data_IF_327565236651
#
_entry.id   IF_327565236651
#
_cell.length_a   1.000
_cell.length_b   1.000
_cell.length_c   1.000
_cell.angle_alpha   90.00
_cell.angle_beta   90.00
_cell.angle_gamma   90.00
#
_symmetry.space_group_name_H-M   'P 1'
#
loop_
_entity.id
_entity.type
_entity.pdbx_description
1 polymer ?
#
# COMPACT_ATOMS: atom_id res chain seq x y z
N UNK A 1 13.82 27.11 29.19
CA UNK A 1 12.72 26.21 28.12
C UNK A 1 11.91 25.69 28.73
N UNK A 2 11.33 25.43 29.97
CA UNK A 2 9.86 24.71 30.45
C UNK A 2 9.05 25.82 30.15
N UNK A 3 9.17 27.14 30.52
CA UNK A 3 8.39 28.06 29.99
C UNK A 3 7.72 28.23 28.50
N UNK A 4 8.71 27.52 27.87
CA UNK A 4 8.57 28.02 26.18
C UNK A 4 7.81 26.83 25.82
N UNK A 5 8.12 25.55 26.53
CA UNK A 5 7.47 24.25 26.29
C UNK A 5 5.69 24.79 26.84
N UNK A 6 5.36 24.83 27.99
CA UNK A 6 4.08 25.51 27.59
C UNK A 6 3.22 26.47 26.57
N UNK A 7 4.02 26.99 25.99
CA UNK A 7 3.50 27.81 24.93
C UNK A 7 3.11 26.89 24.22
N UNK A 8 3.28 25.57 23.83
CA UNK A 8 3.30 24.50 22.65
C UNK A 8 1.62 23.58 23.29
N UNK A 9 1.15 24.20 24.21
CA UNK A 9 -0.24 23.42 24.42
C UNK A 9 -1.16 24.02 23.61
N UNK A 10 -1.90 23.28 22.80
CA UNK A 10 -3.47 23.25 22.24
C UNK A 10 -3.94 23.60 23.15
N UNK A 11 -4.49 24.62 22.78
CA UNK A 11 -5.78 25.11 23.89
C UNK A 11 -6.98 24.62 24.10
N UNK A 12 -7.94 24.52 24.34
CA UNK A 12 -9.35 23.77 24.58
C UNK A 12 -10.09 24.70 23.56
N UNK A 13 -10.02 26.00 23.52
CA UNK A 13 -10.72 26.70 22.08
C UNK A 13 -10.30 26.58 20.59
N UNK A 14 -9.15 25.94 20.61
CA UNK A 14 -8.27 25.89 19.64
C UNK A 14 -9.44 24.71 19.33
N UNK A 15 -9.56 23.50 19.94
CA UNK A 15 -10.36 22.36 19.88
C UNK A 15 -11.99 22.48 19.29
N UNK A 16 -12.08 23.16 20.10
CA UNK A 16 -13.81 23.55 19.85
C UNK A 16 -13.64 24.53 18.94
N UNK A 17 -13.15 25.29 18.34
CA UNK A 17 -13.53 26.02 17.03
C UNK A 17 -13.10 25.24 15.87
N UNK A 18 -12.65 24.00 15.68
CA UNK A 18 -12.31 22.60 15.12
C UNK A 18 -13.76 21.54 14.90
N UNK A 19 -14.18 21.63 16.27
CA UNK A 19 -15.06 20.55 17.10
C UNK A 19 -16.69 21.27 15.85
N UNK A 20 -16.49 22.49 16.71
CA UNK A 20 -17.66 23.34 16.30
C UNK A 20 -18.06 24.01 14.20
N UNK A 21 -16.58 23.96 14.15
CA UNK A 21 -16.80 23.97 12.47
C UNK A 21 -17.23 22.47 12.02
N UNK A 22 -16.64 21.52 11.97
CA UNK A 22 -17.20 20.15 11.38
C UNK A 22 -18.53 19.59 11.78
N UNK A 23 -19.43 20.35 12.65
CA UNK A 23 -20.15 19.95 13.82
C UNK A 23 -21.63 21.00 13.33
N UNK A 24 -21.29 22.10 12.94
CA UNK A 24 -22.22 23.11 12.24
C UNK A 24 -23.14 22.57 11.05
N UNK A 25 -24.59 22.43 11.05
CA UNK A 25 -25.24 21.89 10.26
C UNK A 25 -25.43 23.01 8.95
N UNK A 26 -24.64 23.63 9.10
CA UNK A 26 -24.77 24.72 7.39
C UNK A 26 -23.23 24.48 7.12
N UNK A 27 -22.40 23.52 7.39
CA UNK A 27 -21.00 23.18 6.38
C UNK A 27 -21.19 22.20 5.47
N UNK A 28 -20.86 23.06 4.86
CA UNK A 28 -21.37 22.56 3.06
C UNK A 28 -19.93 21.30 2.84
N UNK A 29 -18.78 21.60 3.59
CA UNK A 29 -17.90 20.55 3.29
C UNK A 29 -18.31 19.20 4.10
N UNK A 30 -18.99 19.09 4.99
CA UNK A 30 -19.64 17.67 5.62
C UNK A 30 -21.01 17.28 5.08
N UNK A 31 -21.71 18.46 4.93
CA UNK A 31 -23.03 18.26 3.54
C UNK A 31 -22.86 17.01 3.02
N UNK A 32 -21.92 18.01 1.99
CA UNK A 32 -21.50 17.44 0.52
C UNK A 32 -21.51 15.90 1.02
N UNK A 33 -20.24 15.48 1.90
CA UNK A 33 -19.59 14.06 2.27
C UNK A 33 -20.92 13.31 2.60
N UNK A 34 -21.77 13.79 3.42
CA UNK A 34 -22.42 12.75 3.84
C UNK A 34 -23.73 12.51 2.34
N UNK A 35 -23.75 13.39 2.06
CA UNK A 35 -25.01 13.30 0.58
C UNK A 35 -24.18 12.11 0.06
N UNK A 36 -23.00 11.71 -0.19
CA UNK A 36 -21.82 10.44 -0.73
C UNK A 36 -22.00 9.29 0.28
N UNK A 37 -21.90 9.52 1.22
CA UNK A 37 -22.64 8.39 2.27
C UNK A 37 -23.96 7.72 2.08
N UNK A 38 -24.90 8.65 2.05
CA UNK A 38 -26.19 8.44 2.32
C UNK A 38 -26.64 7.89 0.29
N UNK A 39 -26.09 8.09 -0.35
CA UNK A 39 -26.23 7.76 -1.82
C UNK A 39 -25.76 6.00 -1.48
N UNK A 40 -24.86 5.77 -0.52
CA UNK A 40 -24.28 4.27 -0.71
C UNK A 40 -25.58 3.26 0.28
N UNK A 41 -26.34 4.13 1.10
CA UNK A 41 -27.05 3.85 2.22
C UNK A 41 -26.97 3.72 3.34
N UNK A 42 -25.76 4.94 4.00
CA UNK A 42 -25.58 5.24 5.30
C UNK A 42 -24.21 4.12 5.56
N UNK A 43 -23.43 4.25 6.70
CA UNK A 43 -22.48 3.82 7.30
C UNK A 43 -22.53 2.57 7.48
N UNK A 44 -23.77 1.86 8.02
CA UNK A 44 -23.53 0.30 8.46
C UNK A 44 -24.20 -0.93 7.16
N UNK A 45 -25.06 -0.22 6.16
CA UNK A 45 -24.91 -0.59 4.89
C UNK A 45 -24.34 -0.92 4.23
N UNK A 46 -23.44 0.53 4.51
CA UNK A 46 -21.91 0.14 3.54
C UNK A 46 -20.98 -0.89 3.87
N UNK A 47 -20.64 -0.63 5.26
CA UNK A 47 -20.03 -1.73 5.80
C UNK A 47 -20.77 -3.20 5.84
N UNK A 48 -22.04 -3.50 5.55
CA UNK A 48 -22.50 -4.63 5.46
C UNK A 48 -22.12 -4.81 4.14
N UNK A 49 -22.27 -4.12 3.11
CA UNK A 49 -22.12 -4.25 1.67
C UNK A 49 -20.53 -4.67 1.49
N UNK A 50 -20.17 -4.41 2.06
CA UNK A 50 -18.17 -4.30 1.86
C UNK A 50 -17.78 -5.89 2.72
N UNK A 51 -18.34 -6.21 3.42
CA UNK A 51 -17.81 -7.50 3.93
C UNK A 51 -18.46 -8.52 3.43
N UNK A 52 -20.39 -8.39 2.54
CA UNK A 52 -20.52 -9.60 1.93
C UNK A 52 -19.75 -9.39 0.42
N UNK A 53 -19.17 -8.13 0.04
CA UNK A 53 -18.66 -7.83 -1.55
C UNK A 53 -17.00 -8.68 -1.18
N UNK A 54 -16.51 -8.85 0.25
CA UNK A 54 -14.70 -9.52 -0.01
C UNK A 54 -15.15 -10.61 0.72
N UNK A 55 -16.25 -11.38 0.73
CA UNK A 55 -16.73 -12.93 1.25
C UNK A 55 -15.96 -13.56 0.05
N UNK A 56 -14.68 -14.88 0.24
CA UNK A 56 -14.39 -15.46 -0.78
C UNK A 56 -15.33 -16.07 -2.28
N UNK A 57 -16.52 -16.42 -1.19
CA UNK A 57 -17.27 -17.30 -2.15
C UNK A 57 -18.29 -16.18 -3.33
N UNK A 58 -18.62 -15.09 -2.38
CA UNK A 58 -18.86 -14.32 -3.20
C UNK A 58 -18.28 -13.61 -4.37
N UNK A 59 -16.69 -13.45 -4.17
CA UNK A 59 -15.47 -12.99 -4.87
C UNK A 59 -15.39 -14.16 -5.88
N UNK A 60 -15.74 -15.49 -6.01
CA UNK A 60 -15.28 -16.00 -6.96
C UNK A 60 -17.04 -16.20 -7.55
N UNK A 61 -18.04 -16.27 -7.21
CA UNK A 61 -19.09 -16.35 -8.51
C UNK A 61 -19.41 -14.91 -9.00
N UNK A 62 -18.61 -13.83 -8.21
CA UNK A 62 -19.08 -12.64 -9.56
C UNK A 62 -17.32 -12.79 -10.77
N UNK A 63 -16.41 -13.26 -10.07
CA UNK A 63 -15.02 -14.08 -11.01
C UNK A 63 -15.44 -14.89 -12.08
N UNK A 64 -16.56 -16.33 -11.55
CA UNK A 64 -17.15 -17.21 -12.64
C UNK A 64 -17.64 -16.19 -13.75
N UNK A 65 -18.78 -15.16 -13.65
CA UNK A 65 -19.43 -14.67 -14.05
C UNK A 65 -18.32 -13.85 -15.21
N UNK A 66 -17.92 -13.21 -14.70
CA UNK A 66 -16.60 -11.99 -15.49
C UNK A 66 -15.46 -12.27 -16.32
N UNK A 67 -14.70 -13.70 -16.23
CA UNK A 67 -13.74 -13.85 -16.38
C UNK A 67 -13.34 -15.12 -15.69
N UNK A 68 -14.51 -16.47 -15.89
CA UNK A 68 -14.17 -17.87 -16.06
C UNK A 68 -12.52 -18.22 -15.42
N UNK A 69 -11.61 -18.16 -16.78
CA UNK A 69 -10.59 -18.44 -16.76
C UNK A 69 -9.60 -18.29 -15.67
N UNK A 70 -9.40 -16.99 -14.49
CA UNK A 70 -9.12 -16.82 -13.36
C UNK A 70 -9.81 -17.52 -12.28
N UNK A 71 -10.59 -17.94 -12.73
CA UNK A 71 -10.85 -18.86 -11.46
C UNK A 71 -10.50 -20.08 -11.39
N UNK A 72 -10.05 -21.31 -12.11
CA UNK A 72 -9.21 -21.68 -12.26
C UNK A 72 -7.80 -21.63 -11.72
N UNK A 73 -6.77 -20.91 -11.66
CA UNK A 73 -6.05 -20.24 -11.03
C UNK A 73 -6.23 -20.11 -9.50
N UNK A 74 -6.95 -19.52 -9.34
CA UNK A 74 -7.10 -19.31 -7.75
C UNK A 74 -8.01 -20.70 -7.21
N UNK A 75 -8.78 -21.61 -7.81
CA UNK A 75 -8.58 -22.92 -7.60
C UNK A 75 -7.42 -23.31 -7.47
N UNK A 76 -6.78 -23.31 -7.93
CA UNK A 76 -5.11 -23.99 -8.18
C UNK A 76 -4.16 -23.38 -6.82
N UNK A 77 -4.62 -21.87 -6.33
CA UNK A 77 -3.93 -21.69 -5.28
C UNK A 77 -4.25 -22.02 -3.82
N UNK A 78 -5.17 -21.99 -4.23
CA UNK A 78 -6.23 -22.97 -2.79
C UNK A 78 -5.69 -23.92 -2.68
N UNK A 79 -6.00 -25.35 -3.62
CA UNK A 79 -5.34 -26.65 -3.99
C UNK A 79 -3.63 -26.70 -3.55
N UNK A 80 -2.57 -25.62 -3.89
CA UNK A 80 -1.27 -25.49 -3.53
C UNK A 80 -1.03 -25.27 -1.93
N UNK A 81 -2.17 -24.32 -1.60
CA UNK A 81 -2.05 -23.70 -0.22
C UNK A 81 -2.68 -25.02 0.91
N UNK A 82 -3.53 -25.36 0.49
CA UNK A 82 -4.08 -26.64 1.09
C UNK A 82 -3.06 -28.26 1.37
N UNK A 83 -2.34 -28.36 0.39
CA UNK A 83 -1.41 -29.08 0.25
C UNK A 83 -0.32 -28.84 0.90
N UNK A 84 0.00 -27.58 1.63
CA UNK A 84 1.62 -27.07 2.06
C UNK A 84 2.11 -27.13 1.10
N UNK A 85 2.19 -27.03 -0.27
CA UNK A 85 3.28 -26.75 -0.92
C UNK A 85 4.07 -25.57 -1.42
N UNK A 86 3.64 -24.57 -0.57
CA UNK A 86 4.97 -23.63 -0.11
C UNK A 86 5.73 -23.88 1.15
N UNK A 87 7.04 -23.11 0.96
CA UNK A 87 7.85 -23.40 1.73
C UNK A 87 7.36 -22.83 3.55
N UNK A 88 7.46 -23.55 4.32
CA UNK A 88 7.24 -23.10 5.75
C UNK A 88 8.00 -22.25 5.68
N UNK A 89 7.75 -21.24 6.61
CA UNK A 89 9.19 -20.47 7.27
C UNK A 89 9.72 -20.43 8.41
N UNK A 90 9.46 -21.65 9.05
CA UNK A 90 10.53 -22.72 9.47
C UNK A 90 12.05 -23.45 8.36
N UNK A 91 11.35 -24.18 7.18
CA UNK A 91 11.89 -25.05 6.66
C UNK A 91 12.95 -23.70 5.75
N UNK A 92 12.51 -22.29 5.26
CA UNK A 92 12.62 -21.37 4.59
C UNK A 92 14.01 -20.87 5.75
N UNK A 93 13.81 -20.99 6.64
CA UNK A 93 14.77 -20.03 8.23
C UNK A 93 16.12 -21.23 8.06
N UNK A 94 15.97 -22.58 7.75
CA UNK A 94 16.82 -23.87 7.82
C UNK A 94 17.70 -23.92 7.09
N UNK A 95 17.02 -23.40 5.51
CA UNK A 95 17.77 -23.57 4.40
C UNK A 95 18.75 -22.74 3.95
N UNK A 96 18.12 -21.16 4.93
CA UNK A 96 18.82 -20.24 4.63
C UNK A 96 20.22 -20.05 5.72
N UNK A 97 19.83 -20.93 7.35
CA UNK A 97 20.90 -20.60 8.11
C UNK A 97 21.87 -22.17 8.23
N UNK A 98 20.84 -23.19 7.83
CA UNK A 98 21.84 -24.19 8.08
C UNK A 98 21.92 -24.71 9.59
N UNK A 99 22.93 -25.12 9.90
CA UNK A 99 23.34 -25.62 11.48
C UNK A 99 22.83 -24.28 12.30
N UNK A 100 23.35 -23.16 12.01
CA UNK A 100 23.15 -21.89 13.04
C UNK A 100 21.85 -21.45 13.32
N UNK A 101 20.62 -22.45 12.37
CA UNK A 101 19.04 -22.17 12.76
C UNK A 101 18.81 -22.38 14.18
N UNK A 102 20.00 -23.30 14.82
CA UNK A 102 19.36 -23.55 16.25
C UNK A 102 20.02 -22.79 17.30
N UNK A 103 20.89 -21.80 16.78
CA UNK A 103 21.73 -21.33 17.51
C UNK A 103 20.39 -19.54 17.69
N UNK A 104 20.30 -19.41 16.90
CA UNK A 104 19.49 -18.11 16.19
C UNK A 104 17.82 -18.10 16.99
N UNK A 105 17.52 -17.09 17.92
CA UNK A 105 16.23 -16.97 18.44
C UNK A 105 15.44 -15.39 17.83
N UNK A 106 14.56 -15.79 16.83
CA UNK A 106 13.95 -14.79 15.96
C UNK A 106 13.12 -14.12 17.02
N UNK A 107 12.91 -12.28 17.10
CA UNK A 107 11.91 -11.95 17.59
C UNK A 107 10.76 -11.32 16.39
N UNK A 108 9.33 -11.89 16.95
CA UNK A 108 8.35 -11.77 16.32
C UNK A 108 8.06 -10.31 16.23
N UNK A 109 8.57 -9.35 17.41
CA UNK A 109 8.07 -7.71 17.63
C UNK A 109 8.85 -7.25 16.60
N UNK A 110 9.74 -7.98 15.88
CA UNK A 110 10.43 -6.63 15.14
C UNK A 110 10.44 -7.27 13.95
N UNK A 111 9.61 -8.11 13.51
CA UNK A 111 9.13 -9.09 12.21
C UNK A 111 9.56 -8.19 10.81
N UNK A 112 9.93 -8.25 10.36
CA UNK A 112 9.98 -6.73 8.43
C UNK A 112 8.91 -7.69 7.79
N UNK A 113 8.02 -6.56 7.33
CA UNK A 113 7.05 -7.54 6.22
C UNK A 113 7.33 -7.03 5.21
N UNK A 114 7.40 -8.54 4.44
CA UNK A 114 7.79 -7.99 3.10
C UNK A 114 6.57 -7.86 2.14
N UNK A 115 7.19 -6.67 1.37
CA UNK A 115 6.39 -5.34 0.56
C UNK A 115 6.57 -5.84 -1.28
N UNK A 116 5.90 -6.03 -1.81
CA UNK A 116 5.55 -5.96 -3.29
C UNK A 116 4.86 -5.29 -3.85
N UNK A 117 5.73 -4.18 -4.58
CA UNK A 117 4.86 -2.84 -5.40
C UNK A 117 5.29 -2.96 -6.92
N UNK A 118 5.05 -2.64 -8.06
CA UNK A 118 3.10 -2.85 -7.78
C UNK A 118 3.04 -4.18 -9.00
N UNK A 119 2.01 -4.80 -8.03
CA UNK A 119 1.52 -6.16 -8.91
C UNK A 119 0.46 -5.68 -9.53
N UNK A 120 -0.01 -5.24 -10.93
CA UNK A 120 -0.52 -5.06 -11.70
C UNK A 120 -1.20 -5.60 -12.24
N UNK A 121 -0.78 -7.04 -12.69
CA UNK A 121 -1.70 -7.64 -13.51
C UNK A 121 -2.14 -9.13 -12.48
N UNK A 122 -2.99 -9.83 -12.59
CA UNK A 122 -3.68 -11.30 -12.26
C UNK A 122 -2.65 -12.06 -12.62
N UNK A 123 -2.32 -12.35 -13.96
CA UNK A 123 -1.48 -13.33 -14.39
C UNK A 123 -0.13 -13.24 -13.69
N UNK A 124 0.60 -12.15 -13.75
CA UNK A 124 1.81 -11.85 -12.95
C UNK A 124 1.88 -12.22 -11.64
N UNK A 125 1.13 -12.19 -10.64
CA UNK A 125 1.04 -12.30 -9.48
C UNK A 125 0.93 -13.80 -9.29
N UNK A 126 0.55 -14.92 -10.49
CA UNK A 126 -0.01 -16.67 -10.63
C UNK A 126 1.81 -16.68 -10.94
N UNK A 127 2.55 -16.28 -11.80
CA UNK A 127 3.59 -16.44 -12.51
C UNK A 127 4.31 -16.40 -10.62
N UNK A 128 4.68 -15.28 -10.23
CA UNK A 128 5.90 -15.29 -8.65
C UNK A 128 4.99 -16.49 -7.75
N UNK A 129 3.82 -16.97 -8.03
CA UNK A 129 3.56 -17.98 -7.19
C UNK A 129 3.92 -19.36 -7.17
N UNK A 130 3.58 -19.65 -8.94
CA UNK A 130 4.43 -20.87 -9.28
C UNK A 130 5.75 -21.21 -9.25
N UNK A 131 6.30 -19.83 -8.97
CA UNK A 131 7.75 -19.55 -9.13
C UNK A 131 8.26 -19.66 -6.88
N UNK A 132 7.72 -19.26 -6.46
CA UNK A 132 7.57 -19.67 -5.14
C UNK A 132 7.81 -21.03 -4.87
N UNK A 133 7.03 -21.91 -5.24
CA UNK A 133 7.10 -23.14 -4.74
C UNK A 133 8.30 -23.78 -5.69
N UNK A 134 8.14 -23.73 -6.56
CA UNK A 134 9.51 -24.11 -7.72
C UNK A 134 10.65 -24.12 -6.82
N UNK A 135 11.36 -22.65 -6.65
CA UNK A 135 12.30 -21.80 -6.05
C UNK A 135 12.42 -22.45 -4.46
N UNK A 136 11.11 -22.13 -3.83
CA UNK A 136 11.23 -22.24 -2.49
C UNK A 136 11.36 -21.26 -2.14
N UNK A 137 10.93 -20.18 -2.41
CA UNK A 137 10.56 -18.61 -2.02
C UNK A 137 9.71 -18.56 -1.52
N UNK A 138 9.30 -17.21 -1.11
CA UNK A 138 8.33 -16.76 0.14
C UNK A 138 7.31 -15.83 -0.97
N UNK A 139 6.17 -15.77 -0.36
CA UNK A 139 5.10 -14.95 -1.02
C UNK A 139 5.05 -13.68 0.21
N UNK A 140 4.92 -12.31 -0.33
CA UNK A 140 5.38 -11.49 -0.46
C UNK A 140 3.81 -10.90 1.02
N UNK A 141 4.24 -10.45 2.37
CA UNK A 141 2.65 -10.10 2.85
C UNK A 141 2.11 -9.33 3.18
N UNK A 142 2.85 -8.45 1.89
CA UNK A 142 2.00 -7.18 1.12
C UNK A 142 2.14 -7.17 0.13
N UNK A 143 0.87 -6.42 -0.76
CA UNK A 143 1.47 -6.41 -1.92
C UNK A 143 0.02 -4.92 -2.23
N UNK A 144 1.28 -4.06 -3.10
CA UNK A 144 0.93 -2.50 -3.52
C UNK A 144 -0.08 -2.82 -4.78
N UNK A 145 -0.88 -2.14 -5.58
CA UNK A 145 -1.53 -2.63 -6.87
C UNK A 145 -1.65 -0.47 -6.94
N UNK A 146 -1.05 -0.39 -8.27
CA UNK A 146 -1.09 0.62 -9.27
C UNK A 146 -1.33 0.49 -10.69
N UNK A 147 -2.85 0.68 -10.76
CA UNK A 147 -3.00 0.14 -12.36
C UNK A 147 -4.49 1.12 -11.95
N UNK A 148 -5.52 1.54 -13.22
CA UNK A 148 -6.43 1.96 -13.54
C UNK A 148 -7.58 0.83 -13.30
N UNK A 149 -8.18 1.44 -12.07
CA UNK A 149 -9.00 0.83 -11.35
C UNK A 149 -10.61 0.06 -12.30
N UNK A 150 -11.20 0.99 -13.68
CA UNK A 150 -11.90 0.45 -14.42
C UNK A 150 -11.38 -0.45 -14.95
N UNK A 151 -10.03 -0.32 -15.81
CA UNK A 151 -9.14 -1.24 -16.23
C UNK A 151 -9.47 -3.04 -15.82
N UNK A 152 -9.20 -3.02 -14.51
CA UNK A 152 -9.04 -3.96 -13.48
C UNK A 152 -10.35 -4.70 -12.98
N UNK A 153 -11.47 -3.83 -13.36
CA UNK A 153 -12.83 -4.32 -13.22
C UNK A 153 -13.46 -4.84 -14.25
N UNK A 154 -12.66 -4.02 -15.42
CA UNK A 154 -13.17 -4.54 -16.30
C UNK A 154 -12.66 -6.07 -16.74
N UNK A 155 -11.33 -6.32 -16.76
CA UNK A 155 -9.92 -7.80 -17.23
C UNK A 155 -10.45 -8.78 -15.87
N UNK A 156 -11.50 -8.47 -14.91
CA UNK A 156 -11.64 -9.11 -14.16
C UNK A 156 -10.49 -9.38 -13.09
N UNK A 157 -9.39 -8.89 -13.33
CA UNK A 157 -8.23 -8.38 -11.91
C UNK A 157 -8.63 -8.08 -10.91
N UNK A 158 -9.72 -7.45 -10.55
CA UNK A 158 -9.78 -6.85 -9.60
C UNK A 158 -10.55 -8.08 -8.49
N UNK A 159 -11.14 -8.58 -8.83
CA UNK A 159 -11.85 -9.70 -8.48
C UNK A 159 -10.80 -10.64 -8.31
N UNK A 160 -9.99 -11.31 -9.20
CA UNK A 160 -9.27 -12.52 -9.13
C UNK A 160 -7.99 -11.80 -8.01
N UNK A 161 -7.42 -10.64 -8.10
CA UNK A 161 -6.46 -10.64 -6.79
C UNK A 161 -7.04 -10.61 -5.31
N UNK A 162 -8.54 -9.48 -5.39
CA UNK A 162 -9.49 -9.96 -4.33
C UNK A 162 -9.21 -11.09 -3.44
N UNK A 163 -9.63 -11.95 -4.43
CA UNK A 163 -10.27 -14.16 -3.87
C UNK A 163 -8.35 -14.03 -3.51
N UNK A 164 -7.46 -13.88 -4.40
CA UNK A 164 -5.93 -14.56 -3.96
C UNK A 164 -5.53 -13.77 -2.65
N UNK A 165 -5.82 -12.45 -2.78
CA UNK A 165 -5.47 -11.76 -1.19
C UNK A 165 -5.72 -12.22 -0.08
N UNK A 166 -7.40 -12.95 -0.22
CA UNK A 166 -8.08 -14.24 1.07
C UNK A 166 -7.05 -15.15 0.79
N UNK A 167 -6.85 -15.86 -0.68
CA UNK A 167 -6.66 -17.10 0.13
C UNK A 167 -4.96 -17.23 0.54
N UNK A 168 -3.91 -16.13 0.02
CA UNK A 168 -3.50 -15.95 1.13
C UNK A 168 -2.54 -15.61 1.88
N UNK A 169 -3.59 -14.60 2.82
CA UNK A 169 -3.64 -13.87 3.59
C UNK A 169 -2.61 -13.07 3.98
N UNK A 170 -2.52 -12.24 2.55
CA UNK A 170 -1.80 -11.15 2.56
C UNK A 170 -2.47 -9.83 2.20
N UNK A 171 -2.04 -9.01 3.33
CA UNK A 171 -2.96 -7.06 2.80
C UNK A 171 -2.48 -6.93 1.65
N UNK A 172 -3.49 -5.79 1.06
CA UNK A 172 -3.71 -5.69 -0.54
C UNK A 172 -3.78 -4.13 -0.60
N UNK A 173 -3.46 -3.16 -1.30
CA UNK A 173 -3.73 -1.41 -1.39
C UNK A 173 -3.96 -1.79 -2.79
N UNK A 174 -5.36 -0.89 -3.92
CA UNK A 174 -5.63 -0.19 -4.46
C UNK A 174 -5.26 1.09 -4.65
N UNK A 175 -4.90 1.26 -6.15
CA UNK A 175 -4.96 3.05 -6.51
C UNK A 175 -6.37 3.25 -7.55
N UNK A 176 -6.77 4.17 -6.67
CA UNK A 176 -8.12 4.77 -7.60
C UNK A 176 -7.99 5.71 -8.24
N UNK A 177 -8.63 5.85 -9.75
CA UNK A 177 -8.60 6.47 -11.03
C UNK A 177 -8.71 7.99 -10.76
N UNK A 178 -9.19 8.18 -9.44
CA UNK A 178 -9.73 9.24 -9.00
C UNK A 178 -8.16 10.18 -8.61
N UNK A 179 -6.71 9.89 -8.80
CA UNK A 179 -5.65 10.52 -8.35
C UNK A 179 -5.21 11.41 -9.29
N UNK A 180 -6.05 12.21 -9.81
CA UNK A 180 -5.92 13.62 -10.59
C UNK A 180 -5.08 12.90 -12.26
N UNK A 181 -4.59 11.69 -12.44
CA UNK A 181 -3.93 11.91 -13.62
C UNK A 181 -5.55 10.88 -14.64
N UNK A 182 -6.55 10.62 -14.33
CA UNK A 182 -7.53 10.52 -15.02
C UNK A 182 -7.78 11.57 -16.96
N UNK A 183 -8.23 10.43 -17.37
CA UNK A 183 -8.15 11.58 -18.82
C UNK A 183 -9.78 12.71 -18.51
N UNK A 184 -9.34 13.41 -18.70
CA UNK A 184 -10.77 14.56 -18.85
C UNK A 184 -11.33 14.65 -19.84
N UNK A 185 -12.34 15.84 -20.38
CA UNK A 185 -13.70 16.17 -21.41
C UNK A 185 -12.34 16.17 -22.85
N UNK A 186 -11.06 16.76 -22.65
CA UNK A 186 -10.24 16.88 -24.16
C UNK A 186 -9.34 15.66 -23.88
N UNK A 187 -9.49 14.59 -23.56
CA UNK A 187 -8.05 13.29 -22.92
C UNK A 187 -7.35 13.80 -22.94
N UNK A 188 -6.81 14.62 -22.17
CA UNK A 188 -5.65 15.34 -21.42
C UNK A 188 -5.91 14.93 -19.71
N UNK A 189 -4.69 14.92 -19.17
CA UNK A 189 -5.21 14.43 -17.28
C UNK A 189 -6.14 15.68 -16.88
N UNK A 190 -7.18 15.32 -15.85
CA UNK A 190 -8.17 15.82 -14.96
C UNK A 190 -7.04 17.23 -14.73
N UNK A 191 -5.81 17.16 -13.86
CA UNK A 191 -5.30 18.29 -13.17
C UNK A 191 -4.72 18.99 -14.88
N UNK A 192 -4.90 19.53 -15.34
CA UNK A 192 -4.72 20.81 -15.97
C UNK A 192 -3.06 21.23 -15.86
N UNK A 193 -2.25 20.94 -14.60
CA UNK A 193 -1.09 21.23 -15.03
C UNK A 193 -0.27 20.27 -15.01
N UNK A 194 -1.10 19.25 -15.86
CA UNK A 194 -0.10 17.87 -15.93
C UNK A 194 0.49 17.84 -17.91
N UNK A 195 1.18 19.01 -18.09
CA UNK A 195 1.71 19.31 -19.17
C UNK A 195 3.17 18.64 -20.04
N UNK A 196 3.47 17.84 -19.24
CA UNK A 196 4.54 16.96 -19.18
C UNK A 196 5.48 16.97 -18.07
N UNK A 197 7.06 16.00 -18.08
CA UNK A 197 7.72 15.62 -16.77
C UNK A 197 8.84 16.76 -16.08
N UNK A 198 8.40 17.84 -16.11
CA UNK A 198 9.41 19.01 -15.94
C UNK A 198 8.50 19.72 -14.79
N UNK A 199 6.97 19.37 -15.43
CA UNK A 199 6.20 20.08 -14.66
C UNK A 199 5.95 19.91 -13.49
N UNK A 200 5.97 18.26 -13.16
CA UNK A 200 5.57 17.03 -11.92
C UNK A 200 6.66 17.71 -10.92
N UNK A 201 7.90 17.95 -11.22
CA UNK A 201 9.23 18.20 -10.83
C UNK A 201 9.35 19.21 -9.55
N UNK A 202 7.81 20.33 -9.93
CA UNK A 202 7.54 21.52 -9.43
C UNK A 202 6.62 21.44 -7.96
N UNK A 203 5.54 19.92 -7.56
CA UNK A 203 4.60 19.56 -7.04
C UNK A 203 5.35 19.84 -5.30
N UNK A 204 5.82 20.05 -4.32
CA UNK A 204 6.54 19.97 -3.70
C UNK A 204 5.57 20.18 -2.52
N UNK A 205 4.48 18.88 -2.31
CA UNK A 205 3.64 18.77 -1.14
C UNK A 205 2.32 18.47 -1.59
N UNK A 206 2.53 17.35 -2.50
CA UNK A 206 1.46 17.03 -3.58
C UNK A 206 0.97 17.04 -4.98
N UNK A 207 0.03 16.29 -5.35
CA UNK A 207 -0.25 16.27 -6.89
C UNK A 207 -1.96 16.83 -6.33
N UNK A 208 -1.44 18.35 -7.36
CA UNK A 208 -2.68 19.18 -7.45
C UNK A 208 -3.87 18.71 -7.66
N UNK A 209 -5.14 17.52 -6.94
CA UNK A 209 -6.36 17.22 -7.77
C UNK A 209 -7.09 18.49 -7.54
N UNK A 210 -7.89 18.51 -8.37
CA UNK A 210 -9.21 19.57 -8.05
C UNK A 210 -10.06 19.52 -6.78
N UNK A 211 -10.84 20.86 -6.22
CA UNK A 211 -11.19 20.57 -5.28
C UNK A 211 -12.64 19.41 -5.30
N UNK A 212 -12.95 19.00 -6.56
CA UNK A 212 -14.30 17.80 -6.80
C UNK A 212 -13.75 16.60 -6.34
N UNK A 213 -12.24 16.52 -6.90
CA UNK A 213 -11.51 15.20 -6.69
C UNK A 213 -11.82 14.91 -5.47
N UNK A 214 -11.60 15.25 -4.61
CA UNK A 214 -11.50 14.91 -2.98
C UNK A 214 -13.00 14.15 -2.60
N UNK A 215 -14.13 14.61 -3.12
CA UNK A 215 -15.46 13.94 -2.80
C UNK A 215 -15.51 12.88 -3.94
N UNK A 216 -15.04 12.99 -5.63
CA UNK A 216 -14.97 11.84 -6.28
C UNK A 216 -14.29 11.12 -5.80
N UNK A 217 -12.99 11.27 -5.10
CA UNK A 217 -12.45 9.96 -4.09
C UNK A 217 -12.98 9.12 -3.74
N UNK A 218 -13.88 9.77 -2.07
CA UNK A 218 -14.76 9.05 -1.95
C UNK A 218 -15.98 8.27 -2.26
N UNK A 219 -16.66 8.69 -3.21
CA UNK A 219 -17.74 8.34 -4.47
C UNK A 219 -17.19 6.78 -5.35
N UNK A 220 -16.03 7.17 -5.28
CA UNK A 220 -15.17 6.23 -6.20
C UNK A 220 -14.73 4.87 -5.28
N UNK A 221 -13.64 5.58 -3.81
CA UNK A 221 -14.04 4.64 -3.22
C UNK A 221 -14.95 3.41 -2.84
N UNK A 222 -16.43 4.13 -2.36
CA UNK A 222 -17.71 3.31 -1.79
C UNK A 222 -18.34 2.85 -2.87
N UNK A 223 -18.04 3.31 -4.07
CA UNK A 223 -18.04 2.01 -5.05
C UNK A 223 -17.07 1.22 -5.27
N UNK A 224 -16.14 0.95 -5.25
CA UNK A 224 -15.19 -0.38 -5.11
C UNK A 224 -15.29 -1.13 -3.39
N UNK A 225 -14.94 -0.40 -2.38
CA UNK A 225 -15.33 -0.82 -1.48
C UNK A 225 -16.86 -1.72 -1.04
N UNK A 226 -18.38 -1.17 -1.18
CA UNK A 226 -19.11 -1.92 -1.18
C UNK A 226 -19.22 -2.86 -2.41
N UNK A 227 -19.26 -2.44 -3.47
CA UNK A 227 -19.30 -3.40 -4.85
C UNK A 227 -18.36 -4.50 -4.62
N UNK A 228 -17.22 -4.72 -4.47
CA UNK A 228 -15.52 -5.99 -4.40
C UNK A 228 -15.22 -5.88 -3.07
N UNK A 229 -15.57 -5.13 -2.11
CA UNK A 229 -14.35 -5.63 -0.45
C UNK A 229 -13.15 -4.57 -0.97
N UNK A 230 -12.95 -4.19 -1.62
CA UNK A 230 -11.43 -2.84 -1.65
C UNK A 230 -11.51 -2.11 -0.34
N UNK A 231 -10.98 -2.56 0.65
CA UNK A 231 -10.42 -2.11 2.12
C UNK A 231 -9.43 -1.28 1.89
N UNK A 232 -8.38 -1.09 1.31
CA UNK A 232 -7.26 -0.47 1.41
C UNK A 232 -6.84 0.61 0.13
N UNK A 233 -6.43 1.58 0.10
CA UNK A 233 -6.24 2.56 -0.96
C UNK A 233 -5.10 3.84 -0.64
N UNK A 234 -4.03 3.12 -2.05
CA UNK A 234 -2.93 4.74 -1.63
C UNK A 234 -3.48 5.94 -2.02
N UNK A 235 -3.05 6.66 -0.51
CA UNK A 235 -3.51 8.17 -0.73
C UNK A 235 -2.64 8.98 -1.32
N UNK A 236 -2.52 9.67 -1.76
CA UNK A 236 -1.50 10.90 -2.04
C UNK A 236 -1.70 12.33 -1.90
N UNK A 237 -2.78 13.15 -1.70
CA UNK A 237 -3.90 14.22 -1.36
C UNK A 237 -4.09 14.37 0.14
N UNK A 238 -3.60 15.54 0.67
CA UNK A 238 -4.00 15.82 2.40
C UNK A 238 -5.22 15.97 2.37
N UNK A 239 -6.60 16.23 1.18
CA UNK A 239 -7.55 16.49 1.30
C UNK A 239 -8.26 15.02 1.40
N UNK A 240 -7.54 13.93 0.29
CA UNK A 240 -8.33 12.69 0.74
C UNK A 240 -8.29 12.09 1.98
N UNK A 241 -6.77 12.38 2.17
CA UNK A 241 -6.25 11.91 3.64
C UNK A 241 -7.24 12.39 4.83
N UNK A 242 -7.51 13.73 4.78
CA UNK A 242 -8.33 14.09 5.92
C UNK A 242 -9.79 13.19 6.13
N UNK A 243 -10.25 13.13 4.96
CA UNK A 243 -11.48 12.60 4.11
C UNK A 243 -11.99 11.13 4.97
N UNK A 244 -10.39 10.72 4.39
CA UNK A 244 -10.27 9.07 5.19
C UNK A 244 -10.40 8.95 6.17
N UNK A 245 -9.37 9.63 6.87
CA UNK A 245 -9.63 10.00 8.14
C UNK A 245 -11.40 10.18 9.19
N UNK A 246 -11.79 11.54 8.52
CA UNK A 246 -13.05 11.34 8.58
C UNK A 246 -14.32 10.19 8.45
N UNK A 247 -14.36 9.74 7.44
CA UNK A 247 -15.05 8.53 6.89
C UNK A 247 -15.13 7.53 8.12
N UNK A 248 -13.51 7.23 8.64
CA UNK A 248 -13.09 6.12 9.50
C UNK A 248 -14.05 6.67 10.76
N UNK A 249 -13.48 7.45 11.21
CA UNK A 249 -14.13 8.37 12.67
C UNK A 249 -15.75 8.22 12.19
N UNK A 250 -16.44 8.76 11.25
CA UNK A 250 -17.78 7.90 11.66
C UNK A 250 -18.30 6.52 11.87
N UNK A 251 -17.48 5.69 10.58
CA UNK A 251 -18.00 4.43 11.30
C UNK A 251 -17.92 3.68 10.18
N UNK A 252 -17.01 3.68 9.11
CA UNK A 252 -16.74 3.52 7.95
C UNK A 252 -15.60 2.92 7.84
N UNK A 253 -15.66 1.29 7.84
CA UNK A 253 -14.27 0.50 8.22
C UNK A 253 -13.08 0.30 6.69
N UNK A 254 -12.89 1.55 6.53
CA UNK A 254 -12.02 2.26 5.24
C UNK A 254 -10.14 2.01 6.13
N UNK A 255 -9.65 1.60 5.15
CA UNK A 255 -8.22 1.95 5.72
C UNK A 255 -7.49 2.81 4.22
N UNK A 256 -6.08 3.27 4.43
CA UNK A 256 -5.35 3.56 3.35
C UNK A 256 -3.78 3.59 3.67
N UNK A 257 -3.19 3.56 2.43
CA UNK A 257 -1.57 4.14 2.92
C UNK A 257 -1.08 4.94 2.72
N UNK A 258 -0.48 5.93 2.76
CA UNK A 258 0.34 7.15 2.51
C UNK A 258 1.10 6.80 1.17
N UNK A 259 1.03 7.59 -0.15
CA UNK A 259 2.43 7.53 -0.99
C UNK A 259 3.71 8.51 -0.94
N UNK A 260 4.82 7.68 -1.78
CA UNK A 260 5.78 8.77 -1.47
C UNK A 260 5.73 10.12 -2.17
N UNK A 261 4.88 10.32 -3.13
CA UNK A 261 4.85 11.54 -3.20
C UNK A 261 4.17 12.55 -2.24
N UNK A 262 3.58 11.59 -1.09
CA UNK A 262 3.02 13.04 -0.54
C UNK A 262 4.21 14.00 0.29
N UNK A 263 5.54 13.18 0.38
CA UNK A 263 6.93 13.90 0.35
C UNK A 263 7.09 13.85 2.07
N UNK A 264 6.19 12.93 3.04
CA UNK A 264 6.84 12.83 4.23
C UNK A 264 8.88 12.65 4.56
N UNK A 265 9.30 13.43 4.37
CA UNK A 265 10.68 13.36 4.21
C UNK A 265 11.52 13.93 5.48
N UNK A 266 10.98 14.05 6.75
CA UNK A 266 11.42 14.71 7.87
C UNK A 266 10.51 14.04 9.08
N UNK A 267 11.16 14.35 10.28
CA UNK A 267 10.20 13.62 11.68
C UNK A 267 9.24 14.94 11.35
N UNK A 268 9.43 16.10 11.76
CA UNK A 268 8.26 17.21 12.11
C UNK A 268 6.81 16.89 10.27
N UNK A 269 7.68 16.42 9.21
CA UNK A 269 6.41 16.20 8.41
C UNK A 269 5.69 15.05 8.85
N UNK A 270 6.40 13.74 9.37
CA UNK A 270 5.91 12.57 10.43
C UNK A 270 4.91 12.86 11.48
N UNK A 271 5.22 13.82 11.98
CA UNK A 271 4.71 14.42 13.15
C UNK A 271 3.04 14.94 12.83
N UNK A 272 3.27 15.33 11.80
CA UNK A 272 2.03 16.47 11.21
C UNK A 272 1.26 15.82 10.73
N UNK A 273 1.76 14.55 10.03
CA UNK A 273 0.41 13.68 9.66
C UNK A 273 0.30 12.93 10.61
N UNK A 274 1.01 12.47 11.47
CA UNK A 274 0.27 11.67 12.91
C UNK A 274 -0.52 12.18 13.78
N UNK A 275 -0.28 13.43 13.86
CA UNK A 275 -0.81 14.23 14.93
C UNK A 275 -2.33 14.68 14.22
N UNK A 276 -2.71 14.80 12.91
CA UNK A 276 -3.66 14.36 11.86
C UNK A 276 -4.51 13.23 12.33
N UNK A 277 -3.87 11.84 12.14
CA UNK A 277 -4.17 10.85 12.55
C UNK A 277 -4.63 10.63 13.97
N UNK A 278 -4.10 11.20 14.63
CA UNK A 278 -4.43 11.10 15.99
C UNK A 278 -5.63 12.09 16.44
N UNK A 279 -5.60 12.97 16.09
CA UNK A 279 -6.87 13.75 16.22
C UNK A 279 -8.19 13.58 15.70
N UNK A 280 -8.27 12.25 14.44
CA UNK A 280 -9.54 11.69 14.21
C UNK A 280 -9.56 10.37 14.39
N UNK A 281 -9.06 9.33 15.37
CA UNK A 281 -8.75 8.39 15.56
C UNK A 281 -9.86 8.22 16.48
N UNK A 282 -10.00 6.60 16.26
CA UNK A 282 -11.72 6.35 17.28
C UNK A 282 -11.21 5.74 18.60
N UNK A 283 -12.39 6.12 19.37
CA UNK A 283 -12.09 5.55 20.79
C UNK A 283 -11.14 4.31 21.44
N UNK A 284 -11.48 3.32 20.17
CA UNK A 284 -10.76 2.24 20.29
C UNK A 284 -8.79 1.96 20.16
N UNK A 285 -8.79 3.62 19.77
CA UNK A 285 -7.34 4.10 19.59
C UNK A 285 -6.85 3.96 17.72
N UNK A 286 -7.62 3.02 17.24
CA UNK A 286 -7.85 3.28 15.16
C UNK A 286 -7.65 4.12 14.96
N UNK A 287 -7.05 4.01 13.62
CA UNK A 287 -6.86 4.71 12.73
C UNK A 287 -7.07 4.30 11.24
N UNK A 288 -7.98 4.84 10.12
CA UNK A 288 -7.45 3.97 8.61
C UNK A 288 -6.18 4.39 8.32
N UNK A 289 -5.65 5.26 8.56
CA UNK A 289 -4.02 5.09 7.92
C UNK A 289 -3.13 4.20 8.65
N UNK A 290 -2.96 3.02 7.66
CA UNK A 290 -2.10 1.17 8.22
C UNK A 290 -1.22 1.47 7.16
N UNK A 291 -0.44 2.31 6.41
CA UNK A 291 0.72 1.76 5.68
C UNK A 291 1.06 3.64 5.47
N UNK A 292 2.74 3.73 5.86
CA UNK A 292 3.30 5.31 5.77
C UNK A 292 4.69 5.09 4.90
N UNK A 293 4.45 5.14 3.71
CA UNK A 293 5.59 5.25 3.16
C UNK A 293 6.49 6.66 3.57
N UNK A 294 7.64 6.95 3.97
CA UNK A 294 8.09 7.86 3.98
C UNK A 294 8.77 8.15 2.62
N UNK A 295 9.67 9.75 2.30
CA UNK A 295 10.41 10.05 1.35
C UNK A 295 11.69 9.34 1.28
N UNK A 296 11.98 8.52 -0.20
CA UNK A 296 13.25 8.26 -0.34
C UNK A 296 14.74 9.15 0.28
N UNK A 297 14.21 9.75 0.50
CA UNK A 297 15.23 10.79 0.71
C UNK A 297 15.65 10.47 2.46
N UNK A 298 15.02 9.84 3.42
CA UNK A 298 14.83 9.77 4.56
C UNK A 298 16.27 9.09 4.89
N UNK A 299 16.43 8.99 6.41
CA UNK A 299 17.43 7.91 6.95
C UNK A 299 16.95 7.12 7.89
N UNK A 300 18.13 6.85 8.51
CA UNK A 300 17.13 5.95 9.74
C UNK A 300 16.83 6.47 10.75
N UNK A 301 17.98 7.58 11.58
CA UNK A 301 17.50 8.61 12.35
C UNK A 301 15.83 9.05 11.89
N UNK A 302 15.42 9.07 10.65
CA UNK A 302 14.20 9.72 10.51
C UNK A 302 13.41 9.12 11.03
N UNK A 303 13.21 7.64 10.44
CA UNK A 303 12.79 6.40 10.51
C UNK A 303 12.54 6.10 11.96
N UNK A 304 13.66 6.14 13.02
CA UNK A 304 13.46 5.87 14.54
C UNK A 304 12.64 7.18 15.20
N UNK A 305 13.20 8.86 14.91
CA UNK A 305 12.18 9.76 15.23
C UNK A 305 10.47 9.62 14.76
N UNK A 306 10.43 9.21 13.56
CA UNK A 306 9.03 8.98 13.40
C UNK A 306 8.11 7.63 13.95
N UNK A 307 9.34 6.65 14.82
CA UNK A 307 8.78 5.79 15.33
C UNK A 307 8.48 5.66 16.56
N UNK A 308 9.43 7.03 17.01
CA UNK A 308 9.16 7.70 18.37
C UNK A 308 7.82 8.42 18.72
N UNK A 309 7.60 9.12 17.51
CA UNK A 309 6.27 9.86 17.60
C UNK A 309 4.81 9.00 17.32
N UNK A 310 5.44 7.90 16.47
CA UNK A 310 3.91 6.86 16.27
C UNK A 310 3.79 6.03 17.44
N UNK A 311 5.04 5.44 18.13
CA UNK A 311 4.47 5.15 19.73
C UNK A 311 3.91 6.49 21.06
N UNK A 312 4.65 7.29 20.52
CA UNK A 312 3.71 8.37 21.81
C UNK A 312 2.12 8.48 20.85
N UNK A 313 2.17 8.47 20.23
CA UNK A 313 0.62 8.43 20.08
C UNK A 313 -0.25 6.75 19.96
N UNK A 314 0.12 5.88 20.32
CA UNK A 314 -0.35 4.56 19.76
C UNK A 314 -0.51 3.78 19.01
N UNK A 315 0.23 4.26 17.87
CA UNK A 315 0.21 3.84 16.64
C UNK A 315 1.16 2.91 16.12
N UNK A 316 1.99 2.19 16.66
CA UNK A 316 2.80 1.52 16.83
C UNK A 316 2.30 -0.10 16.09
N UNK A 317 1.11 -0.50 16.14
CA UNK A 317 0.97 -1.93 16.41
C UNK A 317 -0.38 -1.47 14.71
N UNK A 318 -0.53 0.02 14.63
CA UNK A 318 -1.74 0.15 13.79
C UNK A 318 -1.05 0.91 12.31
N UNK A 319 0.16 2.01 12.20
CA UNK A 319 0.37 2.77 11.09
C UNK A 319 1.79 1.87 11.22
N UNK A 320 2.40 0.86 10.06
CA UNK A 320 3.35 0.11 9.65
C UNK A 320 4.01 1.54 8.97
N UNK A 321 5.21 1.43 9.34
CA UNK A 321 5.80 2.25 8.08
C UNK A 321 6.86 1.56 7.04
N UNK A 322 6.21 2.26 6.00
CA UNK A 322 6.33 1.45 4.90
C UNK A 322 7.77 1.77 4.08
N UNK A 323 9.23 1.72 4.05
CA UNK A 323 10.50 1.82 3.89
C UNK A 323 10.56 0.88 2.55
N UNK A 324 11.16 1.86 1.69
CA UNK A 324 11.66 1.39 0.25
C UNK A 324 12.74 1.05 0.43
N UNK A 325 13.42 -0.28 0.24
CA UNK A 325 14.67 -0.70 0.20
C UNK A 325 15.11 -0.90 -1.47
N UNK A 326 14.54 -1.06 -2.37
CA UNK A 326 14.84 -1.21 -3.84
C UNK A 326 13.67 -0.46 -4.09
N UNK A 327 14.14 0.38 -5.36
CA UNK A 327 13.73 1.46 -6.24
C UNK A 327 13.92 1.21 -7.49
N UNK A 328 13.06 1.76 -8.61
CA UNK A 328 12.99 1.38 -10.13
C UNK A 328 14.19 2.08 -10.55
N UNK A 329 14.50 1.57 -11.79
CA UNK A 329 15.94 2.07 -12.40
C UNK A 329 15.57 3.62 -12.67
N UNK A 330 14.53 3.82 -13.05
CA UNK A 330 13.94 5.01 -14.09
C UNK A 330 12.95 6.14 -13.18
N UNK A 331 13.38 7.30 -12.72
CA UNK A 331 12.38 8.53 -12.97
C UNK A 331 12.66 9.19 -11.29
N UNK A 332 12.56 8.39 -10.38
CA UNK A 332 12.18 8.78 -8.94
C UNK A 332 13.59 8.59 -8.09
N UNK A 333 14.22 8.35 -8.57
CA UNK A 333 15.84 7.88 -7.23
C UNK A 333 16.89 8.30 -8.25
N UNK A 334 18.20 8.73 -7.57
CA UNK A 334 19.70 8.45 -8.03
C UNK A 334 19.81 6.67 -7.58
N UNK A 335 20.05 6.19 -8.69
CA UNK A 335 20.67 5.26 -8.57
C UNK A 335 22.63 4.89 -8.35
N UNK A 336 22.87 4.10 -7.53
CA UNK A 336 22.45 2.51 -7.50
C UNK A 336 21.14 3.01 -5.96
N UNK A 337 19.99 2.29 -6.14
CA UNK A 337 19.72 2.72 -4.68
C UNK A 337 18.89 1.09 -4.06
N UNK A 338 19.75 0.87 -3.17
CA UNK A 338 19.94 -0.47 -2.69
C UNK A 338 20.24 -0.08 -1.38
N UNK A 339 18.74 0.01 -0.31
CA UNK A 339 19.35 0.35 1.55
C UNK A 339 18.91 -0.84 2.37
N UNK A 340 19.40 -1.82 1.92
CA UNK A 340 19.41 -2.81 2.38
C UNK A 340 20.29 -3.56 3.94
N UNK A 341 21.67 -2.79 3.87
CA UNK A 341 22.53 -2.80 5.23
C UNK A 341 21.56 -1.78 6.18
N UNK A 342 21.02 -0.55 5.44
CA UNK A 342 20.28 0.26 6.26
C UNK A 342 18.91 -0.17 7.21
N UNK A 343 18.24 -1.18 6.38
CA UNK A 343 17.13 -2.21 6.50
C UNK A 343 17.62 -3.06 8.01
N UNK A 344 18.72 -3.48 7.79
CA UNK A 344 19.20 -4.76 8.89
C UNK A 344 19.59 -4.07 10.10
N UNK A 345 20.05 -2.52 9.70
CA UNK A 345 20.62 -1.60 11.29
C UNK A 345 19.28 -1.06 12.04
N UNK A 346 18.37 -0.67 11.36
CA UNK A 346 16.67 0.08 11.71
C UNK A 346 15.90 -0.69 12.26
N UNK A 347 15.80 -1.66 11.84
CA UNK A 347 14.45 -3.16 11.86
C UNK A 347 14.90 -3.65 13.22
N UNK A 348 15.86 -3.44 13.72
CA UNK A 348 16.44 -4.50 15.12
C UNK A 348 15.78 -3.01 16.29
N UNK A 349 15.92 -1.56 16.18
CA UNK A 349 15.19 -0.72 16.79
C UNK A 349 13.81 -0.75 16.73
N UNK A 350 13.30 -0.48 15.56
CA UNK A 350 11.88 -0.34 15.51
C UNK A 350 11.24 -1.48 15.24
N UNK A 351 9.86 -1.30 15.33
CA UNK A 351 8.89 -2.34 15.32
C UNK A 351 7.79 -2.37 14.07
N UNK A 352 6.96 -2.96 13.53
CA UNK A 352 5.98 -2.69 12.25
C UNK A 352 6.63 -2.07 11.01
N UNK A 353 8.15 -2.76 10.59
CA UNK A 353 8.19 -1.99 9.61
C UNK A 353 7.90 -2.95 7.99
N UNK A 354 7.52 -2.22 7.02
CA UNK A 354 8.02 -3.18 6.02
C UNK A 354 9.52 -2.81 5.17
N UNK A 355 9.71 -4.21 4.65
CA UNK A 355 10.80 -3.84 3.76
C UNK A 355 10.12 -3.88 2.18
N UNK A 356 9.95 -2.38 1.44
CA UNK A 356 8.94 -2.46 0.10
C UNK A 356 9.97 -2.26 -0.52
N UNK A 357 9.82 -3.23 -1.91
CA UNK A 357 10.67 -2.94 -3.41
C UNK A 357 9.62 -2.88 -4.28
N UNK A 358 9.62 -1.76 -5.34
CA UNK A 358 10.10 -0.87 -6.69
C UNK A 358 10.23 -1.62 -7.86
N UNK A 359 11.09 -1.95 -7.59
CA UNK A 359 12.53 -2.71 -8.41
C UNK A 359 13.04 -4.22 -8.17
N UNK A 360 14.17 -4.28 -8.97
CA UNK A 360 14.90 -5.89 -9.10
C UNK A 360 16.21 -5.24 -8.28
N UNK A 361 16.62 -6.50 -8.16
CA UNK A 361 18.37 -6.08 -7.52
C UNK A 361 19.07 -5.39 -8.82
N UNK A 362 19.95 -4.47 -8.16
CA UNK A 362 20.61 -3.01 -9.06
C UNK A 362 21.30 -3.89 -10.60
N UNK A 363 21.97 -4.50 -10.04
CA UNK A 363 22.86 -5.34 -10.66
C UNK A 363 21.97 -6.36 -11.78
N UNK A 364 21.00 -6.15 -11.69
CA UNK A 364 19.97 -7.32 -13.05
C UNK A 364 19.39 -6.46 -13.67
N UNK A 365 18.37 -5.02 -12.73
CA UNK A 365 17.88 -4.33 -13.30
C UNK A 365 18.13 -3.45 -14.09
N UNK A 366 18.91 -2.77 -13.91
CA UNK A 366 19.81 -1.91 -14.64
C UNK A 366 20.30 -2.39 -15.92
N UNK A 367 20.55 -3.64 -16.40
CA UNK A 367 20.70 -4.25 -17.33
C UNK A 367 20.20 -5.00 -18.38
N UNK A 368 18.71 -4.91 -17.85
CA UNK A 368 17.25 -5.09 -19.09
C UNK A 368 17.50 -4.26 -19.96
N UNK A 369 16.81 -4.93 -21.08
CA UNK A 369 16.08 -4.27 -22.34
C UNK A 369 15.30 -3.07 -21.64
N UNK A 370 14.69 -3.63 -20.95
CA UNK A 370 13.54 -1.96 -20.67
C UNK A 370 13.65 -2.64 -18.99
N UNK A 371 14.93 -1.48 -18.50
CA UNK A 371 15.15 -1.35 -17.26
C UNK A 371 13.43 -1.10 -16.58
N UNK A 372 12.88 -1.27 -15.29
CA UNK A 372 11.88 -0.68 -14.25
C UNK A 372 12.24 0.97 -14.37
N UNK A 373 10.63 1.26 -14.33
CA UNK A 373 10.44 2.73 -14.58
C UNK A 373 9.34 2.59 -13.89
N UNK A 374 8.79 3.48 -12.63
CA UNK A 374 7.65 4.00 -11.94
C UNK A 374 6.78 4.32 -12.59
N UNK A 375 6.97 5.29 -13.79
CA UNK A 375 6.30 6.06 -14.74
C UNK A 375 5.26 4.69 -15.88
N UNK A 376 5.68 3.70 -15.61
CA UNK A 376 5.26 2.44 -16.45
C UNK A 376 3.88 2.27 -15.73
N UNK A 377 3.93 2.73 -13.99
CA UNK A 377 2.32 1.97 -13.56
C UNK A 377 1.42 2.77 -13.97
N UNK A 378 1.62 4.10 -14.80
CA UNK A 378 0.69 5.15 -15.22
C UNK A 378 0.13 4.72 -16.90
N UNK A 379 0.68 3.79 -17.45
CA UNK A 379 1.09 3.50 -19.00
C UNK A 379 -0.58 2.71 -18.96
N UNK A 380 -1.48 2.71 -19.73
CA UNK A 380 -2.71 1.80 -20.36
C UNK A 380 -2.10 0.39 -20.33
N UNK A 381 -3.10 -0.52 -20.46
CA UNK A 381 -2.60 -2.23 -20.57
C UNK A 381 -2.37 -2.09 -21.95
N UNK A 382 -3.62 -1.80 -22.89
CA UNK A 382 -3.28 -1.44 -24.08
C UNK A 382 -2.12 -0.81 -24.93
N UNK A 383 -1.86 0.48 -24.39
CA UNK A 383 -0.47 0.69 -25.05
C UNK A 383 0.93 -0.22 -24.41
N UNK A 384 1.01 -0.61 -23.34
CA UNK A 384 1.61 -1.57 -23.02
C UNK A 384 2.15 -2.96 -24.14
N UNK A 385 0.51 -3.39 -24.28
CA UNK A 385 0.38 -4.41 -25.31
C UNK A 385 1.04 -3.78 -27.08
N UNK A 386 0.25 -2.78 -27.22
CA UNK A 386 0.45 -2.31 -28.52
C UNK A 386 2.21 -1.74 -28.44
N UNK A 387 3.15 -1.81 -27.68
CA UNK A 387 3.92 -1.48 -27.70
C UNK A 387 5.22 -2.64 -27.67
N UNK A 388 5.08 -3.75 -27.78
CA UNK A 388 5.67 -4.57 -27.56
C UNK A 388 6.55 -5.11 -25.70
N UNK A 389 5.77 -4.23 -25.08
CA UNK A 389 6.42 -4.34 -23.74
C UNK A 389 5.61 -5.42 -22.49
N UNK A 390 4.53 -5.74 -22.81
CA UNK A 390 3.76 -6.92 -22.15
C UNK A 390 5.24 -7.87 -21.04
N UNK A 391 6.31 -8.34 -22.17
CA UNK A 391 6.99 -9.29 -21.65
C UNK A 391 7.98 -8.61 -20.56
N UNK A 392 8.68 -7.52 -21.19
CA UNK A 392 9.18 -7.05 -20.50
C UNK A 392 8.73 -6.16 -19.12
N UNK A 393 7.45 -5.72 -18.40
CA UNK A 393 6.73 -5.58 -17.13
C UNK A 393 6.61 -6.64 -17.03
N UNK A 394 6.64 -7.96 -17.31
CA UNK A 394 6.25 -9.91 -16.19
C UNK A 394 7.25 -9.72 -16.24
N UNK A 395 8.99 -9.65 -16.90
CA UNK A 395 10.22 -9.87 -16.32
C UNK A 395 10.97 -8.94 -15.20
N UNK A 396 10.23 -7.97 -15.03
CA UNK A 396 10.58 -6.41 -14.29
C UNK A 396 9.92 -6.81 -13.15
N UNK A 397 8.31 -6.95 -12.59
CA UNK A 397 7.64 -7.99 -12.05
C UNK A 397 8.56 -9.42 -11.73
N UNK A 398 9.02 -10.48 -11.97
CA UNK A 398 9.45 -11.51 -11.64
C UNK A 398 11.18 -10.70 -10.57
N UNK A 399 11.79 -9.78 -11.44
CA UNK A 399 12.92 -9.47 -10.52
C UNK A 399 12.56 -8.38 -9.30
N UNK A 400 11.74 -7.70 -9.39
CA UNK A 400 10.93 -7.35 -8.31
C UNK A 400 10.76 -8.10 -6.97
N UNK A 401 10.04 -9.56 -7.46
CA UNK A 401 9.92 -10.69 -6.94
C UNK A 401 11.33 -11.67 -6.53
N UNK A 402 12.35 -11.44 -7.24
CA UNK A 402 13.57 -11.85 -6.48
C UNK A 402 14.00 -11.33 -5.46
N UNK A 403 14.15 -9.76 -5.60
CA UNK A 403 14.83 -8.90 -5.15
C UNK A 403 14.02 -9.07 -3.55
N UNK A 404 12.93 -9.06 -3.14
CA UNK A 404 12.19 -9.32 -1.71
C UNK A 404 12.62 -10.48 -1.48
N UNK A 405 12.57 -11.79 -2.11
CA UNK A 405 13.59 -12.77 -1.31
C UNK A 405 14.80 -12.62 -1.16
N UNK A 406 16.05 -11.88 -2.21
CA UNK A 406 17.03 -11.55 -1.52
C UNK A 406 17.14 -10.95 -0.31
N UNK A 407 16.02 -10.08 0.05
CA UNK A 407 16.05 -9.24 1.05
C UNK A 407 15.51 -10.26 2.65
N UNK A 408 14.69 -11.11 2.19
CA UNK A 408 14.11 -11.96 2.78
C UNK A 408 15.54 -12.51 3.57
N UNK A 409 16.42 -12.98 2.78
CA UNK A 409 17.77 -14.32 3.17
C UNK A 409 18.16 -13.44 3.53
N UNK A 410 19.13 -12.25 3.72
CA UNK A 410 19.47 -11.26 4.17
C UNK A 410 19.07 -10.94 5.60
N UNK A 411 17.90 -10.76 5.87
CA UNK A 411 17.28 -10.45 7.38
C UNK A 411 17.16 -11.86 8.13
N UNK A 412 17.34 -12.85 7.57
CA UNK A 412 17.07 -14.16 8.04
C UNK A 412 18.43 -13.93 8.46
N UNK A 413 19.49 -14.15 7.55
CA UNK A 413 20.90 -13.94 7.49
C UNK A 413 21.17 -13.67 8.87
N UNK A 414 20.44 -12.24 9.01
CA UNK A 414 21.07 -11.85 10.48
C UNK A 414 20.29 -11.80 11.90
N UNK A 415 19.66 -13.04 11.72
CA UNK A 415 18.58 -12.93 13.12
C UNK A 415 17.76 -12.09 12.78
N UNK A 416 17.16 -11.59 12.04
CA UNK A 416 16.09 -10.82 12.40
C UNK A 416 14.52 -11.52 11.29
N UNK A 417 13.23 -11.44 12.28
CA UNK A 417 12.09 -12.02 11.62
C UNK A 417 11.44 -11.57 10.80
N UNK A 418 10.69 -12.27 9.49
CA UNK A 418 10.05 -11.92 8.58
C UNK A 418 8.18 -12.00 8.33
N UNK A 419 7.65 -11.33 7.94
CA UNK A 419 6.29 -11.25 7.72
C UNK A 419 5.86 -11.72 6.17
N UNK A 420 5.66 -12.80 5.79
CA UNK A 420 5.56 -13.22 4.60
C UNK A 420 3.39 -13.52 4.08
N UNK A 421 3.40 -14.17 3.17
CA UNK A 421 1.91 -14.37 3.08
C UNK A 421 1.53 -15.51 4.29
N UNK A 422 0.94 -15.40 5.28
CA UNK A 422 0.65 -15.87 6.24
C UNK A 422 -0.18 -17.21 6.54
N UNK A 423 -1.10 -17.43 5.16
CA UNK A 423 -1.88 -18.38 5.23
C UNK A 423 -0.94 -19.73 4.21
N UNK A 424 -0.06 -18.95 3.71
CA UNK A 424 0.72 -20.15 2.79
C UNK A 424 2.28 -20.25 3.70
N UNK A 425 2.85 -19.88 4.19
CA UNK A 425 3.80 -20.12 4.85
C UNK A 425 3.66 -20.86 6.59
N UNK A 426 3.06 -21.41 6.42
CA UNK A 426 2.86 -22.44 7.82
C UNK A 426 3.93 -22.96 8.52
#
# INVERSE_FOLDING_TARGET
MNDLRKKLKITNKAIEAVNKFLTDENNVLINDLFEIIDKYGGIDEINKKAREARNLDNLLDKLRKKKPEYVQDIEWLIEQRDNNAFISIIDYRKKILGDKFSEIKFDKDYAVTLELSACQYFPFFIDIAKAAINDQNLMPGRIIRVRKMKEQEEDGDLLAMAAAMQVIGSTYVETLDTKGTAPGPDGMPVNIHLGGPETITGYFGGIGQPNDFALKWIDEFLYYYTNYGVKQLLNLNPGTVLLGYIIHKLGIDNEFKISVYMGNDNPYSCLWTLMTAKLFAREDGTSPLIGFNLANSVNNETIELSAYIRNAFGFEDVVRLEHHVIETQKSIVRQPYDRRDELVEVVKKVKNISAKHEGGDVEIDENREHPSDILDYFRDKQEIIDSGHWEFMRRNHLDRYIAINTTAKLLIENGIDIIAAQNLHK
#
